data_IF_734239430297
#
_entry.id   IF_734239430297
#
_cell.length_a   1.000
_cell.length_b   1.000
_cell.length_c   1.000
_cell.angle_alpha   90.00
_cell.angle_beta   90.00
_cell.angle_gamma   90.00
#
_symmetry.space_group_name_H-M   'P 1'
#
loop_
_entity.id
_entity.type
_entity.pdbx_description
1 polymer ?
#
# COMPACT_ATOMS: atom_id res chain seq x y z
N UNK A 1 7.86 -5.08 13.36
CA UNK A 1 6.54 -4.46 12.92
C UNK A 1 6.87 -2.47 12.54
N UNK A 2 7.73 -2.38 12.34
CA UNK A 2 8.32 -0.55 12.87
C UNK A 2 9.11 -0.12 12.19
N UNK A 3 9.38 -0.74 10.82
CA UNK A 3 10.32 -0.35 10.01
C UNK A 3 9.81 0.17 8.86
N UNK A 4 8.44 0.56 8.39
CA UNK A 4 7.96 0.87 7.87
C UNK A 4 6.74 1.62 8.01
N UNK A 5 7.10 2.64 7.45
CA UNK A 5 5.52 3.88 7.59
C UNK A 5 4.41 3.21 7.27
N UNK A 6 3.14 3.56 7.87
CA UNK A 6 2.28 2.79 7.62
C UNK A 6 1.25 3.86 7.21
N UNK A 7 0.32 3.20 5.80
CA UNK A 7 -0.60 4.41 5.23
C UNK A 7 -2.31 3.82 5.48
N UNK A 8 -3.20 4.54 5.96
CA UNK A 8 -4.76 4.21 5.61
C UNK A 8 -4.92 4.81 4.50
N UNK A 9 -5.53 3.62 3.37
CA UNK A 9 -6.02 4.19 2.02
C UNK A 9 -7.77 3.76 2.29
N UNK A 10 -8.10 4.63 1.78
CA UNK A 10 -9.68 4.49 1.32
C UNK A 10 -10.68 4.97 0.53
N UNK A 11 -10.69 3.92 -0.25
CA UNK A 11 -11.37 3.93 -1.59
C UNK A 11 -13.09 4.53 -1.48
N UNK A 12 -13.39 5.66 -1.94
CA UNK A 12 -14.80 5.98 -2.30
C UNK A 12 -15.91 5.01 -2.19
N UNK A 13 -15.83 4.23 -3.50
CA UNK A 13 -16.18 2.99 -3.65
C UNK A 13 -16.03 1.73 -3.60
N UNK A 14 -16.51 0.57 -3.75
CA UNK A 14 -15.48 -0.84 -3.41
C UNK A 14 -14.80 -1.29 -4.90
N UNK A 15 -13.34 -1.22 -4.77
CA UNK A 15 -12.91 -1.67 -6.01
C UNK A 15 -12.47 -2.67 -6.05
N UNK A 16 -13.49 -3.99 -5.95
CA UNK A 16 -13.28 -5.18 -6.44
C UNK A 16 -13.91 -5.41 -8.00
N UNK A 17 -13.47 -6.02 -8.72
CA UNK A 17 -14.10 -6.36 -9.73
C UNK A 17 -15.72 -7.10 -9.71
N UNK A 18 -16.43 -6.23 -10.50
CA UNK A 18 -17.84 -6.83 -10.67
C UNK A 18 -18.64 -7.84 -10.55
N UNK A 19 -17.03 -9.08 -11.93
CA UNK A 19 -17.58 -9.87 -12.14
C UNK A 19 -16.95 -10.76 -11.24
N UNK A 20 -16.51 -10.35 -10.15
CA UNK A 20 -15.32 -11.98 -8.87
C UNK A 20 -16.50 -11.41 -7.70
N UNK A 21 -16.95 -12.10 -7.00
CA UNK A 21 -17.49 -11.94 -5.73
C UNK A 21 -17.41 -12.57 -4.74
N UNK A 22 -17.17 -12.81 -3.70
CA UNK A 22 -17.10 -13.47 -1.70
C UNK A 22 -15.02 -13.33 -2.25
N UNK A 23 -14.79 -14.72 -1.49
CA UNK A 23 -13.56 -14.70 -1.10
C UNK A 23 -12.36 -14.39 -2.45
N UNK A 24 -12.88 -14.99 -3.40
CA UNK A 24 -12.07 -14.82 -4.68
C UNK A 24 -11.46 -13.49 -4.92
N UNK A 25 -12.96 -12.15 -4.58
CA UNK A 25 -12.20 -10.81 -4.58
C UNK A 25 -11.55 -10.38 -3.57
N UNK A 26 -11.93 -10.67 -2.51
CA UNK A 26 -10.61 -10.26 -1.42
C UNK A 26 -9.49 -10.90 -1.70
N UNK A 27 -9.03 -12.26 -2.15
CA UNK A 27 -7.71 -12.92 -2.39
C UNK A 27 -6.90 -12.04 -3.55
N UNK A 28 -7.78 -11.63 -4.08
CA UNK A 28 -7.52 -11.12 -6.14
C UNK A 28 -7.33 -9.32 -5.38
N UNK A 29 -7.99 -8.94 -4.42
CA UNK A 29 -7.41 -7.24 -4.33
C UNK A 29 -6.77 -7.17 -2.50
N UNK A 30 -6.59 -8.40 -2.05
CA UNK A 30 -5.00 -8.59 -1.16
C UNK A 30 -3.72 -8.41 -2.08
N UNK A 31 -4.07 -8.78 -3.13
CA UNK A 31 -2.32 -8.99 -4.10
C UNK A 31 -2.23 -7.26 -4.99
N UNK A 32 -3.34 -6.54 -4.97
CA UNK A 32 -3.43 -5.55 -5.55
C UNK A 32 -2.75 -4.50 -5.30
N UNK A 33 -2.26 -3.84 -6.49
CA UNK A 33 -0.95 -2.91 -6.40
C UNK A 33 -1.42 -1.35 -7.06
N UNK A 34 -0.70 -0.57 -5.81
CA UNK A 34 -1.50 1.01 -6.21
C UNK A 34 0.05 1.14 -6.47
N UNK A 35 -0.31 3.10 -7.68
CA UNK A 35 1.25 3.10 -8.59
C UNK A 35 0.19 4.63 -8.78
N UNK A 36 0.96 5.53 -8.23
CA UNK A 36 0.73 6.81 -8.82
C UNK A 36 1.43 7.24 -10.63
N UNK A 37 0.76 7.93 -11.18
CA UNK A 37 1.04 8.45 -12.83
C UNK A 37 0.60 9.47 -12.62
N UNK A 38 1.47 10.14 -14.26
CA UNK A 38 0.82 11.26 -14.56
C UNK A 38 0.71 11.57 -15.60
N UNK A 39 -1.01 12.05 -15.88
CA UNK A 39 -0.67 11.87 -17.42
C UNK A 39 -0.16 13.27 -18.53
N UNK A 40 -0.18 13.26 -19.76
CA UNK A 40 0.62 13.77 -20.60
C UNK A 40 -0.14 15.33 -20.44
N UNK A 41 -1.29 15.70 -19.72
CA UNK A 41 -1.55 17.00 -19.39
C UNK A 41 -1.19 17.34 -18.18
N UNK A 42 0.22 16.64 -17.63
CA UNK A 42 0.31 16.82 -16.24
C UNK A 42 -0.45 16.76 -14.82
N UNK A 43 -1.88 15.90 -15.17
CA UNK A 43 -1.88 15.73 -14.02
C UNK A 43 -1.85 14.25 -13.23
N UNK A 44 -1.51 14.25 -11.97
CA UNK A 44 -1.45 13.54 -11.03
C UNK A 44 -2.71 12.43 -10.46
N UNK A 45 -2.80 11.24 -10.79
CA UNK A 45 -3.17 10.01 -10.47
C UNK A 45 -2.85 8.51 -10.00
N UNK A 46 -4.34 7.67 -9.32
CA UNK A 46 -3.31 6.53 -9.02
C UNK A 46 -4.15 5.75 -9.90
N UNK A 47 -3.00 4.65 -10.59
CA UNK A 47 -3.88 3.25 -10.87
C UNK A 47 -3.78 2.43 -9.85
N UNK A 48 -4.82 1.64 -9.77
CA UNK A 48 -4.93 0.22 -9.25
C UNK A 48 -5.04 -0.77 -10.30
N UNK A 49 -4.26 -1.64 -9.85
CA UNK A 49 -4.02 -2.55 -10.76
C UNK A 49 -4.01 -3.98 -10.33
N UNK A 50 -4.75 -5.03 -10.69
CA UNK A 50 -5.11 -6.43 -10.29
C UNK A 50 -4.29 -7.45 -11.00
N UNK A 51 -3.72 -8.54 -10.02
CA UNK A 51 -3.14 -9.32 -10.97
C UNK A 51 -3.95 -10.09 -11.60
N UNK A 52 -3.01 -10.37 -13.03
CA UNK A 52 -3.13 -11.75 -13.80
C UNK A 52 -3.54 -12.77 -12.92
N UNK A 53 -4.32 -13.48 -13.93
CA UNK A 53 -4.76 -15.21 -13.47
C UNK A 53 -3.09 -16.04 -13.29
N UNK A 54 -2.27 -15.52 -13.79
CA UNK A 54 -0.70 -16.27 -13.81
C UNK A 54 -0.12 -16.06 -12.80
N UNK A 55 -0.15 -14.44 -12.36
CA UNK A 55 0.43 -14.63 -11.31
C UNK A 55 -0.44 -14.76 -10.01
N UNK A 56 -1.44 -14.58 -10.01
CA UNK A 56 -2.52 -15.38 -9.13
C UNK A 56 -1.77 -16.64 -9.16
N UNK A 57 -1.71 -17.63 -9.68
CA UNK A 57 -1.09 -19.25 -10.14
C UNK A 57 0.08 -18.95 -9.18
N UNK A 58 1.23 -18.17 -9.65
CA UNK A 58 2.61 -17.79 -8.85
C UNK A 58 2.29 -17.91 -7.65
N UNK A 59 1.87 -16.73 -7.06
CA UNK A 59 1.71 -15.97 -5.71
C UNK A 59 1.26 -17.08 -4.68
N UNK A 60 0.11 -18.44 -5.23
CA UNK A 60 -0.58 -19.11 -4.52
C UNK A 60 1.07 -20.11 -4.49
N UNK A 61 1.54 -20.73 -5.48
CA UNK A 61 2.65 -21.54 -5.59
C UNK A 61 3.68 -21.34 -4.50
N UNK A 62 3.97 -19.68 -4.52
CA UNK A 62 5.12 -19.14 -3.56
C UNK A 62 4.57 -19.07 -2.02
N UNK A 63 3.28 -18.81 -1.53
CA UNK A 63 2.51 -19.31 -0.59
C UNK A 63 2.48 -20.75 -0.18
N UNK A 64 2.33 -21.61 -0.65
CA UNK A 64 2.41 -23.31 -0.62
C UNK A 64 4.36 -23.73 -0.63
N UNK A 65 4.87 -22.64 -1.07
CA UNK A 65 6.68 -23.26 -0.70
C UNK A 65 7.04 -22.46 0.68
N UNK A 66 6.22 -21.45 1.04
CA UNK A 66 6.57 -20.88 2.47
C UNK A 66 7.42 -19.76 1.79
N UNK A 67 7.49 -19.10 0.73
CA UNK A 67 8.48 -18.24 0.17
C UNK A 67 7.82 -17.24 -0.08
N UNK A 68 8.73 -15.65 0.30
CA UNK A 68 8.18 -14.22 0.07
C UNK A 68 7.64 -14.35 -1.64
N UNK A 69 8.68 -14.75 -2.33
CA UNK A 69 8.68 -14.18 -3.78
C UNK A 69 9.51 -15.34 -4.36
N UNK A 70 9.24 -16.11 -5.96
CA UNK A 70 10.55 -16.77 -6.38
C UNK A 70 11.46 -15.61 -6.72
N UNK A 71 12.38 -15.73 -7.16
CA UNK A 71 13.85 -14.91 -7.04
C UNK A 71 13.32 -14.83 -8.96
N UNK A 72 13.69 -15.58 -9.86
CA UNK A 72 13.30 -15.44 -11.26
C UNK A 72 11.96 -15.25 -11.75
N UNK A 73 11.01 -15.12 -10.93
CA UNK A 73 9.74 -14.91 -11.23
C UNK A 73 9.21 -13.54 -11.51
N UNK A 74 8.82 -13.31 -12.75
CA UNK A 74 7.92 -11.86 -12.79
C UNK A 74 6.76 -12.20 -12.53
N UNK A 75 5.75 -11.24 -12.46
CA UNK A 75 4.94 -10.87 -11.60
C UNK A 75 4.04 -9.20 -12.88
N UNK A 76 3.26 -10.23 -13.29
CA UNK A 76 2.12 -8.99 -14.47
C UNK A 76 0.59 -8.78 -13.58
N UNK A 77 0.51 -7.36 -13.56
CA UNK A 77 -0.59 -6.74 -13.17
C UNK A 77 -1.18 -5.87 -14.19
N UNK A 78 -2.44 -6.31 -14.35
CA UNK A 78 -3.39 -5.41 -15.49
C UNK A 78 -4.00 -4.00 -14.38
N UNK A 79 -3.93 -3.10 -15.23
CA UNK A 79 -4.52 -1.87 -13.97
C UNK A 79 -6.31 -2.40 -14.52
N UNK A 80 -6.96 -1.99 -13.22
CA UNK A 80 -8.13 -1.96 -13.40
C UNK A 80 -9.06 -0.62 -12.88
N UNK A 81 -8.57 0.22 -12.27
CA UNK A 81 -9.19 1.41 -11.97
C UNK A 81 -8.08 2.15 -12.02
N UNK A 82 -8.60 4.01 -11.89
CA UNK A 82 -8.07 4.89 -11.92
C UNK A 82 -8.46 5.59 -10.52
N UNK A 83 -8.01 6.95 -9.84
CA UNK A 83 -8.93 6.81 -8.94
C UNK A 83 -7.97 8.75 -8.97
N UNK A 84 -8.63 9.94 -8.18
CA UNK A 84 -7.73 10.70 -7.88
C UNK A 84 -7.72 10.69 -6.25
N UNK A 85 -6.37 11.32 -5.39
CA UNK A 85 -6.13 10.82 -4.45
C UNK A 85 -6.12 12.19 -3.55
N UNK A 86 -6.52 12.30 -2.26
CA UNK A 86 -6.49 13.35 -1.49
C UNK A 86 -5.07 12.71 -0.50
N UNK A 87 -3.78 13.25 -0.23
CA UNK A 87 -3.33 12.80 1.15
C UNK A 87 -3.21 13.62 2.36
N UNK A 88 -3.53 13.33 3.29
CA UNK A 88 -3.48 13.92 4.79
C UNK A 88 -2.24 13.04 5.44
N UNK A 89 -0.85 13.70 6.11
CA UNK A 89 -0.21 13.51 6.56
C UNK A 89 0.17 14.14 8.01
N UNK A 90 1.08 14.26 8.62
CA UNK A 90 1.11 14.44 9.99
C UNK A 90 1.54 16.43 10.00
N UNK A 91 1.74 16.51 8.74
CA UNK A 91 2.40 18.12 8.31
C UNK A 91 1.10 18.85 7.62
N UNK A 92 -0.15 17.62 7.75
CA UNK A 92 -1.53 18.61 7.43
C UNK A 92 -2.08 19.46 8.09
N UNK A 93 -3.22 20.47 8.20
CA UNK A 93 -3.87 21.27 9.06
C UNK A 93 -4.83 20.12 10.00
N UNK A 94 -4.60 20.00 10.83
CA UNK A 94 -6.08 19.33 11.62
C UNK A 94 -5.79 17.73 11.32
N UNK A 95 -4.76 17.34 11.24
CA UNK A 95 -4.35 15.53 11.34
C UNK A 95 -4.54 15.20 12.94
N UNK A 96 -5.08 14.50 12.99
CA UNK A 96 -5.19 13.66 13.78
C UNK A 96 -4.40 12.06 14.16
N UNK A 97 -3.94 12.34 15.50
CA UNK A 97 -3.08 10.44 14.92
C UNK A 97 -3.97 10.04 14.85
N UNK A 98 -3.66 8.49 14.66
CA UNK A 98 -4.42 7.63 14.29
C UNK A 98 -3.28 5.83 14.66
N UNK A 99 -3.85 5.15 15.22
CA UNK A 99 -3.26 3.92 15.14
C UNK A 99 -4.27 2.80 14.51
N UNK A 100 -3.28 1.77 14.07
CA UNK A 100 -3.64 0.43 13.90
C UNK A 100 -3.19 -0.41 15.23
N UNK A 101 -4.32 -1.41 15.46
CA UNK A 101 -3.81 -2.87 16.50
C UNK A 101 -4.01 -3.99 15.60
N UNK A 102 -3.05 -4.56 15.64
CA UNK A 102 -3.03 -6.24 15.58
C UNK A 102 -2.43 -7.06 16.90
N UNK A 103 -3.63 -8.17 17.03
CA UNK A 103 -4.17 -8.80 17.95
C UNK A 103 -3.75 -10.43 17.37
N UNK A 104 -2.51 -10.88 18.20
CA UNK A 104 -1.91 -12.09 18.22
C UNK A 104 -2.16 -12.89 19.07
N UNK A 105 -3.05 -13.76 18.92
CA UNK A 105 -3.15 -14.84 19.64
C UNK A 105 -2.16 -15.44 20.32
N UNK A 106 -2.12 -15.35 22.22
CA UNK A 106 -0.96 -15.89 22.67
C UNK A 106 0.87 -15.27 22.76
N UNK A 107 0.19 -13.99 21.79
CA UNK A 107 1.97 -13.22 21.88
C UNK A 107 1.20 -11.72 22.14
N UNK A 108 0.64 -11.08 22.35
CA UNK A 108 0.01 -9.71 22.31
C UNK A 108 -0.53 -8.86 21.69
N UNK A 109 -0.72 -7.48 21.99
CA UNK A 109 -1.14 -6.58 21.27
C UNK A 109 -0.33 -5.67 21.04
N UNK A 110 0.02 -5.29 19.32
CA UNK A 110 0.79 -4.69 18.70
C UNK A 110 -0.07 -3.18 18.13
N UNK A 111 0.80 -2.52 18.48
CA UNK A 111 0.39 -1.16 17.66
C UNK A 111 1.29 -0.54 16.28
N UNK A 112 0.58 0.37 15.69
CA UNK A 112 1.42 1.11 14.62
C UNK A 112 1.22 2.11 14.19
N UNK A 113 1.72 3.45 13.78
CA UNK A 113 0.83 4.70 13.50
C UNK A 113 0.60 4.85 11.83
N UNK A 114 -0.79 5.36 12.18
CA UNK A 114 -0.94 5.64 11.02
C UNK A 114 -0.59 7.20 10.21
N UNK A 115 0.69 7.10 10.09
CA UNK A 115 1.10 8.85 9.61
C UNK A 115 0.22 9.30 8.41
N UNK A 116 0.14 8.43 7.13
CA UNK A 116 -0.25 8.83 6.23
C UNK A 116 -1.68 8.27 6.02
N UNK A 117 -2.98 9.25 5.95
CA UNK A 117 -4.16 8.93 4.95
C UNK A 117 -4.56 9.24 4.10
N UNK A 118 -5.13 8.55 3.40
CA UNK A 118 -4.95 8.54 1.23
C UNK A 118 -6.50 8.41 1.30
N UNK A 119 -7.15 9.33 0.70
CA UNK A 119 -8.61 8.53 -0.17
C UNK A 119 -8.21 9.27 -1.38
N UNK A 120 -8.91 7.83 -1.74
CA UNK A 120 -9.28 7.90 -3.15
C UNK A 120 -10.40 7.77 -3.59
N UNK A 121 -10.73 8.34 -4.68
CA UNK A 121 -11.92 8.86 -5.61
C UNK A 121 -11.82 8.66 -7.09
N UNK A 122 -12.82 7.94 -7.55
CA UNK A 122 -12.82 6.96 -9.16
C UNK A 122 -12.90 8.39 -9.56
N UNK A 123 -11.73 8.28 -10.70
CA UNK A 123 -11.54 8.91 -11.85
C UNK A 123 -11.98 8.61 -13.26
N UNK A 124 -12.82 9.66 -13.24
CA UNK A 124 -14.33 9.61 -14.77
C UNK A 124 -13.15 9.94 -15.78
N UNK A 125 -12.88 8.71 -16.89
CA UNK A 125 -12.92 9.30 -17.88
C UNK A 125 -13.64 10.77 -18.61
N UNK A 126 -13.00 12.24 -19.28
CA UNK A 126 -14.01 12.90 -19.68
C UNK A 126 -14.74 12.32 -21.45
N UNK A 127 -15.66 12.41 -21.20
CA UNK A 127 -16.35 11.88 -22.38
C UNK A 127 -16.25 12.01 -23.84
N UNK A 128 -15.87 11.05 -24.45
CA UNK A 128 -15.31 10.81 -25.84
C UNK A 128 -13.67 9.90 -26.20
N UNK A 129 -13.02 9.95 -24.52
CA UNK A 129 -11.98 9.70 -24.04
C UNK A 129 -12.12 8.17 -23.99
N UNK A 130 -11.43 6.95 -24.53
CA UNK A 130 -11.80 5.93 -24.00
C UNK A 130 -11.01 6.01 -22.68
N UNK A 131 -11.15 5.63 -21.57
CA UNK A 131 -10.37 5.20 -20.04
C UNK A 131 -9.74 3.81 -20.62
N UNK A 132 -8.59 3.73 -21.39
CA UNK A 132 -8.26 3.07 -22.25
C UNK A 132 -6.64 2.60 -22.30
N UNK A 133 -5.72 2.87 -21.22
CA UNK A 133 -5.00 2.57 -20.53
C UNK A 133 -4.85 1.05 -20.47
N UNK A 134 -4.58 0.22 -21.71
CA UNK A 134 -4.45 -1.36 -21.46
C UNK A 134 -2.97 -1.72 -20.70
N UNK A 135 -2.59 -0.73 -19.86
CA UNK A 135 -1.67 -1.00 -18.64
C UNK A 135 -0.92 -1.91 -18.55
N UNK A 136 -0.04 -2.67 -18.46
CA UNK A 136 0.57 -3.57 -17.95
C UNK A 136 1.34 -3.00 -16.82
N UNK A 137 1.53 -3.90 -15.43
CA UNK A 137 2.67 -3.13 -14.47
C UNK A 137 3.40 -4.35 -14.01
N UNK A 138 4.64 -4.39 -14.57
CA UNK A 138 5.57 -5.78 -14.60
C UNK A 138 6.71 -5.78 -13.26
N UNK A 139 6.11 -6.68 -12.22
CA UNK A 139 6.72 -6.34 -11.17
C UNK A 139 7.91 -7.56 -11.07
N UNK A 140 9.54 -7.60 -11.03
CA UNK A 140 10.13 -8.04 -10.02
C UNK A 140 10.83 -8.22 -8.75
N UNK A 141 10.56 -9.01 -7.89
CA UNK A 141 10.97 -8.86 -6.67
C UNK A 141 13.07 -9.20 -6.22
N UNK A 142 13.47 -8.08 -5.24
CA UNK A 142 14.41 -7.73 -5.62
C UNK A 142 14.83 -7.69 -3.99
N UNK A 143 16.27 -7.84 -2.86
CA UNK A 143 16.92 -7.47 -2.19
C UNK A 143 16.54 -6.23 -1.72
N UNK A 144 16.63 -5.38 -0.57
CA UNK A 144 16.66 -3.85 -0.68
C UNK A 144 18.09 -3.77 -1.01
N UNK A 145 18.16 -2.70 -1.68
CA UNK A 145 20.24 -1.72 -1.49
C UNK A 145 19.97 -1.10 -0.28
N UNK A 146 20.74 -0.42 -0.28
CA UNK A 146 21.83 0.08 0.41
C UNK A 146 20.98 1.26 1.16
N UNK A 147 20.18 2.31 0.19
CA UNK A 147 19.82 2.90 0.76
C UNK A 147 18.42 3.04 1.47
N UNK A 148 17.82 1.55 0.97
CA UNK A 148 16.68 1.03 1.11
C UNK A 148 16.87 1.21 2.93
N UNK A 149 17.77 0.14 3.49
CA UNK A 149 18.53 -0.56 4.21
C UNK A 149 18.93 0.84 5.41
N UNK A 150 19.70 1.88 4.97
CA UNK A 150 19.77 2.71 5.95
C UNK A 150 18.09 3.70 5.95
N UNK A 151 17.64 3.53 5.19
CA UNK A 151 16.66 4.47 5.37
C UNK A 151 15.34 3.78 6.66
N UNK A 152 15.62 2.32 6.82
CA UNK A 152 15.07 1.33 7.47
C UNK A 152 15.84 1.66 8.65
N UNK A 153 17.00 1.56 8.68
CA UNK A 153 18.27 1.80 10.08
C UNK A 153 17.78 3.25 11.17
N UNK A 154 17.36 4.12 9.56
CA UNK A 154 17.01 5.74 10.56
C UNK A 154 15.74 5.85 11.03
N UNK A 155 14.94 5.44 10.32
CA UNK A 155 12.95 4.91 10.86
C UNK A 155 13.70 4.00 12.23
N UNK A 156 14.30 3.15 12.24
CA UNK A 156 14.35 2.07 13.24
C UNK A 156 14.45 3.46 14.49
N UNK A 157 15.89 3.82 14.60
CA UNK A 157 16.30 4.73 14.80
C UNK A 157 15.96 6.28 15.79
N UNK A 158 15.04 5.92 14.86
CA UNK A 158 14.07 7.29 15.55
C UNK A 158 13.27 6.85 16.16
N UNK A 159 12.66 5.69 15.93
CA UNK A 159 11.78 4.61 17.08
C UNK A 159 12.23 4.49 18.54
N UNK A 160 13.73 4.21 18.78
CA UNK A 160 13.99 3.79 19.53
C UNK A 160 14.49 5.17 20.50
N UNK A 161 14.86 6.27 20.00
CA UNK A 161 15.43 7.45 20.77
C UNK A 161 14.00 8.19 21.62
N UNK A 162 13.43 7.37 21.85
CA UNK A 162 12.40 8.05 22.72
C UNK A 162 12.83 7.75 24.14
N UNK A 163 13.92 8.37 24.53
CA UNK A 163 14.54 8.37 25.77
C UNK A 163 13.14 9.46 26.56
N UNK A 164 12.59 9.22 27.50
CA UNK A 164 11.65 10.32 28.39
C UNK A 164 12.31 11.34 28.63
N UNK A 165 11.92 12.25 27.96
CA UNK A 165 12.77 13.79 28.78
C UNK A 165 12.21 13.58 30.07
N UNK A 166 13.38 13.37 31.02
CA UNK A 166 12.95 13.59 32.68
C UNK A 166 11.83 14.63 33.16
N UNK A 167 10.78 14.17 33.44
CA UNK A 167 9.93 14.99 33.96
C UNK A 167 10.54 15.75 35.04
N UNK A 168 11.27 17.38 34.81
CA UNK A 168 11.18 18.03 35.29
C UNK A 168 10.13 18.65 36.54
N UNK A 169 10.15 17.87 37.59
CA UNK A 169 8.85 18.31 38.90
C UNK A 169 9.61 20.07 38.60
N UNK A 170 8.64 20.82 38.53
CA UNK A 170 8.67 21.83 39.17
C UNK A 170 7.84 21.62 40.31
N UNK A 171 9.28 22.00 41.35
CA UNK A 171 8.58 22.72 42.56
C UNK A 171 7.16 23.36 43.31
#
# INVERSE_FOLDING_TARGET
MWINPCAQVIFDSDPAPKDTSGAAALEMMSQAMIRGMMDEEGNQFVAYFLPVEETLKKRKRDQEEEMDYAPDDVYDYKIAREYNWNVKNKASKGYEENYFFIFREGDGVYYNELETRVRLSKRRAKAGVQSGTNALLVVKHRDMNEKELEAQEARKAQLENHEPEEEEEEE
#
